data_IF_178011002849
#
_entry.id   IF_178011002849
#
_cell.length_a   1.000
_cell.length_b   1.000
_cell.length_c   1.000
_cell.angle_alpha   90.00
_cell.angle_beta   90.00
_cell.angle_gamma   90.00
#
_symmetry.space_group_name_H-M   'P 1'
#
loop_
_entity.id
_entity.type
_entity.pdbx_description
1 polymer ?
#
# COMPACT_ATOMS: atom_id res chain seq x y z
N UNK A 1 -12.67 -5.81 -8.10
CA UNK A 1 -11.95 -4.62 -8.46
C UNK A 1 -10.59 -4.68 -9.61
N UNK A 2 -10.16 -3.89 -10.33
CA UNK A 2 -9.35 -4.14 -11.09
C UNK A 2 -7.80 -3.76 -10.38
N UNK A 3 -6.93 -3.94 -10.91
CA UNK A 3 -5.27 -3.81 -9.96
C UNK A 3 -4.58 -3.48 -11.05
N UNK A 4 -4.54 -2.02 -11.33
CA UNK A 4 -3.07 -1.93 -12.21
C UNK A 4 -2.03 -1.64 -11.53
N UNK A 5 -0.80 -1.37 -12.04
CA UNK A 5 0.71 -1.01 -11.57
C UNK A 5 1.16 -0.14 -12.18
N UNK A 6 1.68 0.84 -11.38
CA UNK A 6 2.16 2.06 -12.37
C UNK A 6 3.36 1.64 -12.57
N UNK A 7 4.35 2.54 -13.69
CA UNK A 7 4.96 1.90 -14.47
C UNK A 7 6.76 1.94 -13.63
N UNK A 8 6.85 2.56 -12.78
CA UNK A 8 8.09 2.59 -12.43
C UNK A 8 7.84 1.26 -10.80
N UNK A 9 6.65 1.05 -10.10
CA UNK A 9 6.53 -0.21 -9.15
C UNK A 9 6.59 -1.64 -10.42
N UNK A 10 5.80 -1.30 -11.65
CA UNK A 10 5.76 -2.46 -12.40
C UNK A 10 7.01 -2.70 -12.90
N UNK A 11 8.24 -2.20 -13.42
CA UNK A 11 9.53 -1.89 -13.30
C UNK A 11 10.32 -2.57 -11.99
N UNK A 12 10.10 -2.00 -11.10
CA UNK A 12 10.76 -2.97 -9.72
C UNK A 12 10.46 -4.18 -9.79
N UNK A 13 9.22 -4.17 -9.24
CA UNK A 13 8.67 -5.77 -8.77
C UNK A 13 8.80 -6.89 -9.57
N UNK A 14 9.78 -6.56 -10.98
CA UNK A 14 10.66 -7.73 -11.85
C UNK A 14 11.93 -7.83 -10.86
N UNK A 15 12.39 -7.52 -10.47
CA UNK A 15 13.61 -7.23 -9.61
C UNK A 15 13.98 -7.72 -7.91
N UNK A 16 12.08 -7.55 -7.61
CA UNK A 16 11.67 -8.16 -6.25
C UNK A 16 12.39 -9.67 -5.94
N UNK A 17 12.73 -10.24 -5.17
CA UNK A 17 12.56 -11.27 -4.19
C UNK A 17 11.67 -12.01 -4.84
N UNK A 18 11.55 -13.24 -4.78
CA UNK A 18 10.69 -14.54 -5.17
C UNK A 18 9.39 -14.59 -4.28
N UNK A 19 10.08 -14.49 -3.06
CA UNK A 19 8.84 -14.57 -2.21
C UNK A 19 7.75 -13.44 -1.63
N UNK A 20 8.66 -12.09 -1.78
CA UNK A 20 8.16 -10.62 -2.13
C UNK A 20 6.80 -10.63 -3.10
N UNK A 21 7.43 -11.02 -4.19
CA UNK A 21 6.55 -11.59 -5.50
C UNK A 21 5.68 -12.10 -5.18
N UNK A 22 5.29 -13.30 -4.74
CA UNK A 22 4.73 -14.02 -4.34
C UNK A 22 3.59 -13.20 -3.31
N UNK A 23 3.62 -12.83 -2.13
CA UNK A 23 2.88 -12.22 -1.94
C UNK A 23 2.33 -10.89 -2.47
N UNK A 24 2.73 -10.32 -3.37
CA UNK A 24 2.44 -9.18 -4.00
C UNK A 24 1.18 -9.97 -4.93
N UNK A 25 1.52 -11.14 -5.58
CA UNK A 25 0.89 -11.86 -6.55
C UNK A 25 -0.13 -12.02 -5.96
N UNK A 26 -0.64 -12.38 -4.45
CA UNK A 26 -1.68 -12.96 -3.87
C UNK A 26 -2.72 -11.91 -3.42
N UNK A 27 -1.83 -10.55 -3.00
CA UNK A 27 -2.68 -9.33 -2.52
C UNK A 27 -3.34 -9.05 -3.95
N UNK A 28 -2.55 -9.04 -5.15
CA UNK A 28 -3.03 -8.89 -6.21
C UNK A 28 -4.72 -9.35 -7.06
N UNK A 29 -4.15 -11.00 -6.45
CA UNK A 29 -5.47 -12.12 -6.83
C UNK A 29 -6.46 -12.06 -5.61
N UNK A 30 -6.62 -11.77 -4.52
CA UNK A 30 -7.47 -11.21 -3.57
C UNK A 30 -8.34 -9.64 -3.79
N UNK A 31 -7.44 -8.86 -4.64
CA UNK A 31 -8.10 -7.76 -4.63
C UNK A 31 -9.10 -8.15 -5.83
N UNK A 32 -8.34 -8.70 -6.95
CA UNK A 32 -9.34 -8.64 -8.41
C UNK A 32 -11.00 -9.48 -7.47
N UNK A 33 -10.74 -10.89 -7.28
CA UNK A 33 -11.60 -12.03 -6.54
C UNK A 33 -12.44 -10.98 -5.75
N UNK A 34 -11.97 -10.02 -4.39
CA UNK A 34 -12.65 -9.97 -3.06
C UNK A 34 -12.65 -8.46 -3.15
N UNK A 35 -12.43 -7.68 -3.74
CA UNK A 35 -12.06 -6.56 -3.38
C UNK A 35 -11.15 -5.92 -2.62
N UNK A 36 -11.35 -4.54 -1.56
CA UNK A 36 -10.37 -4.43 -0.46
C UNK A 36 -10.57 -5.23 0.76
N UNK A 37 -12.21 -6.34 0.47
CA UNK A 37 -12.56 -6.88 1.96
C UNK A 37 -11.78 -8.20 2.47
N UNK A 38 -11.54 -8.21 3.32
CA UNK A 38 -11.06 -9.79 3.74
C UNK A 38 -9.72 -9.65 4.04
N UNK A 39 -8.89 -8.71 3.86
CA UNK A 39 -7.39 -8.75 3.92
C UNK A 39 -6.94 -8.64 5.19
N UNK A 40 -6.17 -9.47 5.45
CA UNK A 40 -5.42 -10.07 6.58
C UNK A 40 -4.94 -8.91 7.64
N UNK A 41 -3.65 -7.77 6.68
CA UNK A 41 -3.27 -7.03 6.94
C UNK A 41 -3.98 -5.74 7.06
N UNK A 42 -3.86 -4.77 7.91
CA UNK A 42 -4.39 -3.58 8.19
C UNK A 42 -4.05 -2.56 6.68
N UNK A 43 -5.23 -2.06 6.50
CA UNK A 43 -5.51 -1.30 5.11
C UNK A 43 -5.85 -0.02 5.23
N UNK A 44 -4.87 1.09 5.22
CA UNK A 44 -5.60 2.50 5.96
C UNK A 44 -5.26 3.34 4.84
N UNK A 45 -5.94 4.83 5.05
CA UNK A 45 -5.74 5.91 4.20
C UNK A 45 -4.76 6.34 4.53
N UNK A 46 -3.46 7.30 3.57
CA UNK A 46 -2.39 7.57 4.13
C UNK A 46 -2.35 9.18 4.69
N UNK A 47 -3.76 9.24 4.47
CA UNK A 47 -3.74 10.80 5.21
C UNK A 47 -3.95 10.77 7.08
N UNK A 48 -3.74 9.72 8.04
CA UNK A 48 -3.75 9.75 8.71
C UNK A 48 -2.14 10.02 9.60
N UNK A 49 -2.06 11.24 9.18
CA UNK A 49 -0.39 11.36 10.13
C UNK A 49 -0.66 11.90 11.11
N UNK A 50 0.20 12.02 12.05
CA UNK A 50 0.09 12.18 12.91
C UNK A 50 0.27 13.90 13.12
N UNK A 51 -0.59 14.59 14.04
CA UNK A 51 -0.56 15.74 13.95
C UNK A 51 0.66 16.78 14.55
N UNK A 52 1.44 16.25 15.11
CA UNK A 52 2.43 16.64 15.40
C UNK A 52 3.99 16.74 14.47
N UNK A 53 3.44 15.82 13.23
CA UNK A 53 4.20 15.53 11.99
C UNK A 53 4.45 17.68 11.46
N UNK A 54 5.92 17.90 11.48
CA UNK A 54 6.26 19.22 10.96
C UNK A 54 5.39 19.56 9.26
N UNK A 55 5.47 17.85 8.96
CA UNK A 55 4.58 18.20 7.53
C UNK A 55 3.14 17.63 7.22
N UNK A 56 2.45 17.97 8.59
CA UNK A 56 1.13 17.63 8.73
C UNK A 56 0.64 17.46 7.66
N UNK A 57 0.20 18.76 7.73
CA UNK A 57 -1.15 19.05 6.71
C UNK A 57 -0.45 18.91 4.95
N UNK A 58 0.67 19.66 4.77
CA UNK A 58 1.34 19.05 3.49
C UNK A 58 0.99 17.58 2.81
N UNK A 59 1.53 16.22 3.86
CA UNK A 59 1.13 15.19 3.76
C UNK A 59 -0.26 15.02 3.46
N UNK A 60 -1.35 15.03 4.24
CA UNK A 60 -2.66 15.09 4.54
C UNK A 60 -3.08 15.64 3.11
N UNK A 61 -2.86 16.90 2.85
CA UNK A 61 -3.34 17.02 1.29
C UNK A 61 -2.98 16.03 0.14
N UNK A 62 -1.45 15.78 0.18
CA UNK A 62 -1.31 15.11 -0.57
C UNK A 62 -1.70 13.83 -0.88
N UNK A 63 -2.05 12.90 0.34
CA UNK A 63 -2.58 11.68 0.19
C UNK A 63 -4.49 12.34 -0.07
N UNK A 64 -4.99 12.80 0.28
CA UNK A 64 -6.19 13.42 -0.06
C UNK A 64 -6.47 13.35 -1.49
N UNK A 65 -5.90 14.20 -1.88
CA UNK A 65 -5.59 14.54 -3.49
C UNK A 65 -5.62 13.24 -4.33
N UNK A 66 -4.44 12.68 -4.14
CA UNK A 66 -3.98 11.98 -4.64
C UNK A 66 -5.06 10.50 -4.42
N UNK A 67 -5.58 10.21 -3.16
CA UNK A 67 -6.44 9.09 -2.69
C UNK A 67 -5.22 8.15 -2.20
N UNK A 68 -4.27 8.37 -1.51
CA UNK A 68 -3.40 7.20 -1.27
C UNK A 68 -3.82 6.81 -0.36
N UNK A 69 -3.58 5.22 -0.22
CA UNK A 69 -3.86 4.81 0.44
C UNK A 69 -2.26 3.51 1.27
N UNK A 70 -1.97 2.39 1.86
CA UNK A 70 -1.11 1.53 2.29
C UNK A 70 -1.73 0.57 2.66
N UNK A 71 -1.20 -0.65 2.51
CA UNK A 71 -1.68 -2.09 2.80
C UNK A 71 0.08 -2.83 3.55
N UNK A 72 -0.21 -3.38 4.71
CA UNK A 72 0.72 -4.16 5.42
C UNK A 72 0.77 -5.26 4.65
N UNK A 73 1.81 -5.55 3.80
CA UNK A 73 1.88 -6.86 3.02
C UNK A 73 1.88 -8.54 3.52
N UNK A 74 2.69 -7.86 5.14
CA UNK A 74 3.04 -9.38 5.52
C UNK A 74 4.49 -9.89 5.51
N UNK A 75 5.28 -8.83 4.96
CA UNK A 75 6.72 -9.36 4.60
C UNK A 75 7.46 -8.38 6.02
N UNK A 76 8.39 -9.38 6.37
CA UNK A 76 8.49 -10.49 6.01
C UNK A 76 7.27 -11.55 6.82
N UNK A 77 6.78 -11.04 7.79
CA UNK A 77 5.70 -11.61 8.67
C UNK A 77 4.69 -10.51 8.63
N UNK A 78 3.47 -11.00 9.28
CA UNK A 78 2.61 -10.22 10.22
C UNK A 78 2.38 -9.93 11.58
N UNK A 79 2.07 -9.36 11.76
CA UNK A 79 2.66 -9.33 13.44
C UNK A 79 1.73 -8.43 13.93
N UNK A 80 0.93 -9.42 15.17
CA UNK A 80 0.11 -8.35 16.12
C UNK A 80 -1.15 -8.16 15.65
N UNK A 81 -1.97 -7.80 16.50
CA UNK A 81 -3.45 -6.94 15.55
C UNK A 81 -4.32 -8.18 15.81
N UNK A 82 -5.74 -7.75 15.64
CA UNK A 82 -7.10 -8.97 15.40
C UNK A 82 -6.83 -8.62 13.64
N UNK A 83 -7.35 -10.10 13.27
CA UNK A 83 -7.63 -10.25 11.69
C UNK A 83 -8.05 -8.65 11.37
N UNK A 84 -7.77 -8.34 9.78
CA UNK A 84 -7.84 -7.35 9.32
C UNK A 84 -7.37 -5.97 9.41
N UNK A 85 -6.06 -6.45 10.57
CA UNK A 85 -5.72 -5.33 11.59
C UNK A 85 -4.53 -5.84 11.66
N UNK A 86 -3.33 -6.95 11.00
CA UNK A 86 -2.33 -7.23 11.21
C UNK A 86 -1.21 -6.26 10.55
N UNK A 87 0.22 -6.13 11.36
CA UNK A 87 0.41 -4.83 10.70
C UNK A 87 2.27 -5.97 10.01
N UNK A 88 2.67 -5.15 9.04
CA UNK A 88 4.60 -5.65 8.69
C UNK A 88 5.44 -4.52 8.48
N UNK A 89 6.61 -5.42 8.37
CA UNK A 89 7.54 -4.15 8.41
C UNK A 89 7.32 -3.88 7.12
N UNK A 90 7.08 -4.26 5.85
CA UNK A 90 6.39 -4.00 4.49
C UNK A 90 5.21 -3.34 4.24
N UNK A 91 5.07 -2.21 3.16
CA UNK A 91 3.79 -1.81 2.67
C UNK A 91 3.27 -1.70 1.15
N UNK A 92 2.52 -2.02 0.61
CA UNK A 92 2.19 -1.49 -0.81
C UNK A 92 1.73 -0.40 -0.78
N UNK A 93 2.05 0.94 -1.48
CA UNK A 93 1.57 2.59 -1.48
C UNK A 93 0.58 2.45 -2.74
N UNK A 94 -0.95 2.60 -2.61
CA UNK A 94 -1.51 2.61 -4.40
C UNK A 94 -2.24 3.58 -4.13
N UNK A 95 -2.92 4.10 -5.26
CA UNK A 95 -4.12 5.01 -5.48
C UNK A 95 -5.57 4.19 -5.54
N UNK A 96 -6.21 4.49 -4.29
CA UNK A 96 -7.89 3.96 -4.74
C UNK A 96 -8.20 4.76 -5.61
N UNK A 97 -9.29 4.31 -6.64
CA UNK A 97 -10.07 5.18 -7.64
C UNK A 97 -11.40 4.08 -7.93
N UNK A 98 -12.30 5.10 -8.13
CA UNK A 98 -13.30 4.11 -8.60
C UNK A 98 -13.24 2.78 -9.67
N UNK A 99 -13.51 1.56 -9.05
CA UNK A 99 -13.15 0.44 -9.39
C UNK A 99 -11.99 -0.17 -9.79
N UNK A 100 -11.14 0.87 -9.26
CA UNK A 100 -10.13 -0.13 -9.42
C UNK A 100 -8.86 0.57 -8.30
N UNK A 101 -7.81 -0.37 -8.04
CA UNK A 101 -6.88 0.33 -7.30
C UNK A 101 -5.79 0.31 -8.33
N UNK A 102 -4.55 1.65 -8.12
CA UNK A 102 -3.03 1.25 -9.15
C UNK A 102 -2.15 1.63 -7.76
N UNK A 103 -1.05 0.01 -7.51
CA UNK A 103 -0.16 0.20 -6.95
C UNK A 103 1.18 1.06 -7.50
N UNK A 104 1.57 1.77 -6.63
CA UNK A 104 2.56 2.78 -7.27
C UNK A 104 3.93 2.80 -6.78
N UNK A 105 4.04 1.44 -4.99
CA UNK A 105 5.35 1.71 -4.57
C UNK A 105 5.06 0.68 -3.34
N UNK A 106 6.47 0.17 -3.12
CA UNK A 106 6.82 -0.77 -2.03
C UNK A 106 7.91 -0.42 -1.10
N UNK A 107 7.56 -0.36 -0.09
CA UNK A 107 8.45 -0.30 0.74
C UNK A 107 8.52 -0.03 2.53
N UNK A 108 9.14 0.20 3.08
CA UNK A 108 9.05 -0.56 4.81
C UNK A 108 8.67 0.53 5.17
N UNK A 109 7.77 0.20 6.43
CA UNK A 109 7.50 0.89 7.75
C UNK A 109 7.84 0.70 8.55
N UNK A 110 8.42 1.79 9.75
CA UNK A 110 8.16 3.28 9.43
C UNK A 110 10.28 3.09 8.74
N UNK A 111 10.44 4.63 8.20
CA UNK A 111 9.30 5.62 8.87
C UNK A 111 8.57 5.71 6.94
N UNK A 112 7.45 6.33 7.01
CA UNK A 112 6.49 6.68 5.88
C UNK A 112 6.61 7.41 4.92
N UNK A 113 7.19 7.09 3.89
CA UNK A 113 7.66 7.91 2.97
C UNK A 113 6.33 8.03 1.87
N UNK A 114 6.51 9.90 1.24
CA UNK A 114 5.25 9.54 0.50
C UNK A 114 5.75 8.67 -0.96
N UNK A 115 5.59 8.54 -2.25
CA UNK A 115 5.65 8.01 -3.24
C UNK A 115 5.74 9.03 -3.83
N UNK A 116 7.08 8.67 -4.94
CA UNK A 116 6.82 10.18 -5.50
C UNK A 116 5.85 9.38 -7.10
N UNK A 117 4.90 10.37 -7.15
CA UNK A 117 3.92 10.43 -8.52
C UNK A 117 4.50 11.05 -9.76
N UNK A 118 4.72 10.56 -10.96
CA UNK A 118 5.22 11.27 -12.10
C UNK A 118 4.14 11.99 -12.01
N UNK A 119 4.28 13.43 -12.59
CA UNK A 119 3.39 14.45 -13.10
C UNK A 119 2.36 14.02 -14.22
#
# INVERSE_FOLDING_TARGET
MQVLLGEDFKRALKNYPKEDRRKIAEFIAHVQQNGLSGLPGRNKSSDNVPADDPQWLEKVRFAQRHNLWHYHIGIPKYNGGRYGDLTSAYILHYTLCDGFIKIIGFDRHPPFILPDIPK
#
